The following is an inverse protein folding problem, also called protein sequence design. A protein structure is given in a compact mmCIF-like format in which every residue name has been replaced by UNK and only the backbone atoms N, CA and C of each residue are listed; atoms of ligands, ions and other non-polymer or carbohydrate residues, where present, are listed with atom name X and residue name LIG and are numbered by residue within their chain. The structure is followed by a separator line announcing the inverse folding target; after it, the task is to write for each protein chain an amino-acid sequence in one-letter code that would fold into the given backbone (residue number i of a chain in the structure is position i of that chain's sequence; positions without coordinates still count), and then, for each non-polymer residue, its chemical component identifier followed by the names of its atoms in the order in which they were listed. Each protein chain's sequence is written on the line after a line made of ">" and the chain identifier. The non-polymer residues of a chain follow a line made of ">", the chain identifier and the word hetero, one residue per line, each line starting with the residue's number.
data_IF_217714407804
#
_entry.id   IF_217714407804
#
_cell.length_a   1.000
_cell.length_b   1.000
_cell.length_c   1.000
_cell.angle_alpha   90.00
_cell.angle_beta   90.00
_cell.angle_gamma   90.00
#
_symmetry.space_group_name_H-M   'P 1'
#
loop_
_entity.id
_entity.type
_entity.pdbx_description
1 polymer ?
#
# COMPACT_ATOMS: atom_id res chain seq x y z
N UNK A 1 28.62 14.15 -6.66
CA UNK A 1 27.95 13.82 -8.02
C UNK A 1 26.71 13.77 -7.89
N UNK A 2 26.10 12.23 -6.55
CA UNK A 2 25.07 11.33 -6.70
C UNK A 2 24.10 12.85 -6.57
N UNK A 3 23.68 13.77 -5.96
CA UNK A 3 22.90 14.70 -5.12
C UNK A 3 22.99 15.97 -6.48
N UNK A 4 23.52 15.94 -7.93
CA UNK A 4 23.30 16.86 -8.66
C UNK A 4 22.56 15.86 -9.92
N UNK A 5 22.76 14.38 -9.70
CA UNK A 5 22.08 13.80 -10.62
C UNK A 5 20.39 13.47 -10.37
N UNK A 6 20.47 13.49 -8.89
CA UNK A 6 19.23 13.64 -8.19
C UNK A 6 18.31 14.60 -8.62
N UNK A 7 18.81 16.66 -8.45
CA UNK A 7 18.46 17.25 -8.66
C UNK A 7 18.38 17.30 -9.68
N UNK A 8 18.54 17.01 -10.88
CA UNK A 8 18.56 17.12 -12.39
C UNK A 8 17.31 16.19 -12.63
N UNK A 9 16.99 15.58 -12.02
CA UNK A 9 16.23 14.34 -12.16
C UNK A 9 14.38 14.57 -11.44
N UNK A 10 15.04 15.65 -10.39
CA UNK A 10 13.60 16.36 -9.71
C UNK A 10 13.24 17.04 -10.47
N UNK A 11 14.01 18.18 -11.40
CA UNK A 11 13.89 19.13 -12.28
C UNK A 11 13.47 19.00 -13.13
N UNK A 12 13.38 17.84 -14.05
CA UNK A 12 12.60 17.32 -15.31
C UNK A 12 11.34 16.55 -14.51
N UNK A 13 11.46 15.97 -13.82
CA UNK A 13 10.11 15.12 -13.13
C UNK A 13 9.07 16.44 -12.99
N UNK A 14 9.18 17.14 -11.91
CA UNK A 14 8.62 18.44 -12.00
C UNK A 14 8.07 19.48 -12.84
N UNK A 15 8.76 19.17 -13.68
CA UNK A 15 8.86 20.15 -14.98
C UNK A 15 7.65 19.54 -16.25
N UNK A 16 8.11 18.71 -16.48
CA UNK A 16 7.32 17.59 -17.15
C UNK A 16 6.40 16.01 -17.25
N UNK A 17 6.62 15.65 -16.43
CA UNK A 17 5.60 14.48 -15.78
C UNK A 17 4.37 14.85 -15.62
N UNK A 18 3.34 15.06 -16.04
CA UNK A 18 2.21 15.37 -16.24
C UNK A 18 1.54 15.05 -15.38
N UNK A 19 0.58 15.00 -14.90
CA UNK A 19 -0.71 14.44 -13.87
C UNK A 19 -0.87 12.95 -14.46
N UNK A 20 -1.77 11.85 -13.27
CA UNK A 20 -1.93 10.44 -13.89
C UNK A 20 -2.77 10.92 -14.83
N UNK A 21 -3.99 11.52 -14.69
CA UNK A 21 -4.97 11.55 -14.94
C UNK A 21 -5.06 11.89 -17.14
N UNK A 22 -3.76 12.94 -17.05
CA UNK A 22 -3.37 13.48 -18.16
C UNK A 22 -2.85 12.47 -18.97
N UNK A 23 -2.40 11.26 -18.11
CA UNK A 23 -0.91 10.40 -18.81
C UNK A 23 -2.36 9.45 -19.54
N UNK A 24 -3.19 9.10 -18.29
CA UNK A 24 -4.41 8.22 -19.16
C UNK A 24 -5.20 9.21 -20.18
N UNK A 25 -5.37 10.15 -20.58
CA UNK A 25 -6.10 10.60 -21.77
C UNK A 25 -5.24 10.71 -23.09
N UNK A 26 -3.99 10.74 -22.60
CA UNK A 26 -3.10 10.94 -23.92
C UNK A 26 -2.84 9.10 -24.11
N UNK A 27 -2.76 8.20 -23.31
CA UNK A 27 -2.67 6.61 -23.32
C UNK A 27 -3.96 6.30 -24.33
N UNK A 28 -5.42 6.40 -24.16
CA UNK A 28 -6.43 6.94 -24.86
C UNK A 28 -6.58 7.35 -26.26
N UNK A 29 -5.91 8.62 -26.42
CA UNK A 29 -6.03 9.10 -27.77
C UNK A 29 -4.84 8.75 -28.57
N UNK A 30 -3.89 7.92 -27.90
CA UNK A 30 -2.83 6.80 -28.63
C UNK A 30 -3.39 5.96 -28.95
N UNK A 31 -4.27 5.22 -28.36
CA UNK A 31 -5.13 3.75 -28.66
C UNK A 31 -6.08 3.82 -29.80
N UNK A 32 -6.51 4.98 -29.58
CA UNK A 32 -7.56 5.71 -30.62
C UNK A 32 -7.24 5.59 -31.74
N UNK A 33 -5.65 6.61 -31.43
CA UNK A 33 -5.22 6.86 -32.84
C UNK A 33 -4.64 5.66 -33.99
N UNK A 34 -4.16 4.64 -33.10
CA UNK A 34 -3.40 3.37 -33.16
C UNK A 34 -4.70 2.43 -33.62
N UNK A 35 -5.81 2.03 -33.14
CA UNK A 35 -7.13 1.68 -33.67
C UNK A 35 -7.62 2.46 -35.02
N UNK A 36 -7.61 3.48 -35.49
CA UNK A 36 -7.66 4.38 -36.30
C UNK A 36 -7.31 3.93 -37.77
N UNK A 37 -5.57 3.61 -37.64
CA UNK A 37 -4.63 4.09 -38.37
C UNK A 37 -4.11 2.65 -38.55
N UNK A 38 -3.53 1.39 -37.80
CA UNK A 38 -2.99 0.66 -37.85
C UNK A 38 -4.38 -0.49 -38.02
N UNK A 39 -5.23 -0.54 -36.94
CA UNK A 39 -6.38 -1.70 -37.08
C UNK A 39 -7.80 -1.49 -37.84
N UNK A 40 -7.21 -0.03 -38.64
CA UNK A 40 -8.25 0.65 -39.88
C UNK A 40 -9.88 0.37 -39.38
N UNK A 41 -10.18 0.45 -37.86
CA UNK A 41 -11.41 0.41 -37.45
C UNK A 41 -12.12 1.79 -37.60
N UNK A 42 -13.74 1.58 -38.00
CA UNK A 42 -14.14 3.18 -38.22
C UNK A 42 -14.75 3.51 -36.64
N UNK A 43 -14.70 5.57 -37.26
CA UNK A 43 -15.25 6.13 -35.96
C UNK A 43 -15.90 5.37 -34.77
N UNK A 44 -17.44 5.21 -35.75
CA UNK A 44 -18.37 4.43 -34.84
C UNK A 44 -17.86 3.34 -34.06
N UNK A 45 -16.95 2.64 -34.58
CA UNK A 45 -16.52 0.81 -33.67
C UNK A 45 -15.73 1.78 -32.93
N UNK A 46 -14.53 3.20 -32.94
CA UNK A 46 -14.16 3.56 -31.66
C UNK A 46 -14.27 3.55 -31.11
N UNK A 47 -15.65 4.37 -30.98
CA UNK A 47 -16.24 4.96 -29.60
C UNK A 47 -17.21 3.84 -29.22
N UNK A 48 -17.54 2.53 -29.48
CA UNK A 48 -18.48 1.73 -29.09
C UNK A 48 -17.23 0.92 -28.27
N UNK A 49 -16.17 0.92 -28.93
CA UNK A 49 -15.09 0.17 -28.32
C UNK A 49 -14.93 0.82 -26.67
N UNK A 50 -14.65 2.24 -26.88
CA UNK A 50 -14.66 3.27 -25.32
C UNK A 50 -15.51 2.68 -24.68
N UNK A 51 -16.55 3.06 -24.84
CA UNK A 51 -18.22 2.92 -24.06
C UNK A 51 -18.04 1.54 -23.60
N UNK A 52 -17.98 0.77 -24.67
CA UNK A 52 -18.22 -0.80 -23.68
C UNK A 52 -17.06 -1.76 -22.56
N UNK A 53 -16.17 -1.05 -23.04
CA UNK A 53 -14.75 -1.62 -21.93
C UNK A 53 -14.51 -0.49 -21.00
N UNK A 54 -15.50 0.45 -21.00
CA UNK A 54 -15.51 1.00 -19.47
C UNK A 54 -15.71 0.27 -18.43
N UNK A 55 -16.69 -0.88 -18.43
CA UNK A 55 -17.13 -1.47 -17.65
C UNK A 55 -15.92 -2.55 -16.62
N UNK A 56 -15.28 -3.32 -17.95
CA UNK A 56 -14.48 -4.51 -17.96
C UNK A 56 -13.24 -4.35 -16.94
N UNK A 57 -13.13 -3.32 -16.48
CA UNK A 57 -12.37 -3.47 -15.09
C UNK A 57 -12.95 -3.11 -14.19
N UNK A 58 -14.04 -3.30 -13.72
CA UNK A 58 -14.96 -3.10 -12.35
C UNK A 58 -14.28 -3.49 -11.23
N UNK A 59 -14.25 -4.73 -11.73
CA UNK A 59 -13.56 -6.12 -10.69
C UNK A 59 -12.54 -5.89 -9.71
N UNK A 60 -11.48 -5.48 -10.91
CA UNK A 60 -10.14 -5.22 -10.75
C UNK A 60 -10.05 -3.88 -9.68
N UNK A 61 -10.64 -2.90 -10.69
CA UNK A 61 -10.45 -1.27 -9.72
C UNK A 61 -11.20 -1.79 -8.55
N UNK A 62 -12.54 -2.69 -7.80
CA UNK A 62 -12.45 -2.95 -6.70
C UNK A 62 -11.54 -3.78 -5.53
N UNK A 63 -11.15 -4.63 -6.71
CA UNK A 63 -9.86 -5.97 -5.61
C UNK A 63 -9.04 -4.74 -5.12
N UNK A 64 -8.27 -3.49 -6.33
CA UNK A 64 -7.36 -2.76 -6.08
C UNK A 64 -8.00 -1.68 -4.79
N UNK A 65 -9.00 -1.49 -4.62
CA UNK A 65 -9.68 -0.82 -3.45
C UNK A 65 -9.12 -1.20 -2.46
N UNK A 66 -9.89 -2.20 -2.34
CA UNK A 66 -10.07 -3.39 -1.14
C UNK A 66 -8.37 -3.49 -0.77
N UNK A 67 -7.36 -3.99 -1.62
CA UNK A 67 -5.85 -4.13 -1.07
C UNK A 67 -5.45 -3.12 -0.42
N UNK A 68 -5.59 -1.86 -0.62
CA UNK A 68 -5.34 -0.44 0.27
C UNK A 68 -6.61 -0.06 1.65
N UNK A 69 -7.82 -0.52 1.67
CA UNK A 69 -8.67 -0.10 2.68
C UNK A 69 -8.27 -0.89 3.73
N UNK A 70 -8.59 -2.14 2.87
CA UNK A 70 -8.00 -3.54 4.12
C UNK A 70 -6.38 -3.70 4.44
N UNK A 71 -5.59 -2.76 3.92
CA UNK A 71 -4.44 -2.84 4.07
C UNK A 71 -3.64 -1.82 5.24
N UNK A 72 -4.72 -0.37 4.83
CA UNK A 72 -4.59 0.13 5.91
C UNK A 72 -5.30 -0.07 7.34
N UNK A 73 -6.78 -1.12 7.30
CA UNK A 73 -7.27 -0.95 8.59
C UNK A 73 -6.50 -1.91 9.30
N UNK A 74 -5.60 -3.06 8.71
CA UNK A 74 -4.99 -3.84 9.56
C UNK A 74 -3.65 -2.94 10.26
N UNK A 75 -2.90 -2.29 9.06
CA UNK A 75 -1.91 -1.50 9.78
C UNK A 75 -2.25 -0.41 11.23
N UNK A 76 -3.59 -0.26 11.21
CA UNK A 76 -4.04 0.51 12.45
C UNK A 76 -4.51 -0.24 13.27
N UNK A 77 -4.12 -1.60 13.26
CA UNK A 77 -4.68 -2.50 14.66
C UNK A 77 -3.80 -2.75 15.80
N UNK A 78 -4.41 -2.48 16.74
CA UNK A 78 -3.22 -2.74 18.52
C UNK A 78 -2.22 -3.28 18.45
N UNK A 79 -2.31 -4.67 17.45
CA UNK A 79 -0.99 -5.55 17.39
C UNK A 79 -0.11 -5.03 16.98
N UNK A 80 -0.24 -4.30 15.67
CA UNK A 80 0.78 -4.00 14.76
C UNK A 80 1.19 -2.50 15.63
N UNK A 81 0.47 -2.07 16.02
CA UNK A 81 1.24 0.05 16.98
C UNK A 81 2.07 -0.92 17.87
N UNK A 82 1.56 -1.98 18.59
CA UNK A 82 3.00 -2.47 19.64
C UNK A 82 4.16 -2.92 19.29
N UNK A 83 3.53 -3.75 17.75
CA UNK A 83 5.24 -4.29 16.94
C UNK A 83 5.80 -3.16 16.53
N UNK A 84 5.54 -2.20 16.13
CA UNK A 84 5.91 -1.21 15.62
C UNK A 84 7.06 -0.56 16.87
N UNK A 85 6.00 0.00 17.93
CA UNK A 85 6.95 0.88 18.96
C UNK A 85 7.57 -0.20 19.76
N UNK A 86 7.72 -1.11 19.59
CA UNK A 86 8.06 -3.01 20.05
C UNK A 86 9.87 -2.60 19.02
N UNK A 87 9.69 -2.55 17.46
CA UNK A 87 10.80 -2.47 16.92
C UNK A 87 11.18 -1.09 16.97
N UNK A 88 10.73 -0.27 16.73
CA UNK A 88 10.85 1.25 17.23
C UNK A 88 12.28 1.35 18.10
N UNK A 89 11.79 0.97 19.71
CA UNK A 89 12.82 1.02 20.82
C UNK A 89 13.82 0.21 21.19
N UNK A 90 14.25 -0.36 19.84
CA UNK A 90 15.59 -1.36 19.50
C UNK A 90 16.67 -0.47 18.25
N UNK A 91 15.75 0.84 17.77
CA UNK A 91 16.88 1.75 17.16
C UNK A 91 17.48 2.57 17.90
N UNK A 92 18.98 2.17 17.83
CA UNK A 92 19.67 3.15 18.78
C UNK A 92 20.21 3.85 18.33
N UNK A 93 20.80 3.71 16.86
CA UNK A 93 22.05 4.51 16.18
C UNK A 93 21.07 5.33 14.58
N UNK A 94 21.28 6.63 14.24
CA UNK A 94 20.66 6.95 12.82
C UNK A 94 20.44 6.04 11.61
N UNK A 95 21.93 5.20 11.61
CA UNK A 95 22.04 4.28 10.75
C UNK A 95 21.36 2.90 10.74
N UNK A 96 20.90 2.48 12.34
CA UNK A 96 20.25 0.89 12.06
C UNK A 96 19.09 1.92 12.06
N UNK A 97 18.22 2.91 12.57
CA UNK A 97 16.61 3.33 12.27
C UNK A 97 16.49 3.47 10.54
N UNK A 98 17.81 4.05 9.82
CA UNK A 98 17.49 3.68 8.41
C UNK A 98 17.59 2.52 8.03
N UNK A 99 18.35 1.43 8.36
CA UNK A 99 17.82 0.19 8.02
C UNK A 99 16.61 -0.50 8.38
N UNK A 100 16.33 -0.52 9.56
CA UNK A 100 15.31 -1.09 10.22
C UNK A 100 13.85 -0.36 9.76
N UNK A 101 13.66 0.54 9.77
CA UNK A 101 12.64 1.41 8.37
C UNK A 101 12.60 0.59 7.66
N UNK A 102 13.63 0.81 6.33
CA UNK A 102 13.80 0.21 5.06
C UNK A 102 13.38 -1.60 5.64
N UNK A 103 13.73 -1.88 6.34
CA UNK A 103 13.33 -4.02 5.98
C UNK A 103 11.97 -3.51 6.47
N UNK A 104 11.59 -2.97 7.52
CA UNK A 104 9.96 -3.35 8.15
C UNK A 104 9.14 -2.73 6.74
N UNK A 105 9.54 -1.71 6.02
CA UNK A 105 8.56 -0.83 5.27
C UNK A 105 8.87 -2.51 3.77
N UNK A 106 9.97 -2.93 3.83
CA UNK A 106 9.81 -3.70 2.62
C UNK A 106 8.96 -4.78 2.77
N UNK A 107 8.99 -5.71 4.14
CA UNK A 107 8.42 -7.23 4.55
C UNK A 107 7.15 -6.67 4.43
N UNK A 108 6.54 -5.39 4.99
CA UNK A 108 5.29 -5.06 5.24
C UNK A 108 4.66 -4.61 3.53
N UNK A 109 5.41 -4.36 2.67
CA UNK A 109 5.16 -4.22 1.02
C UNK A 109 4.98 -5.32 0.27
N UNK A 110 6.20 -6.46 0.53
CA UNK A 110 6.12 -7.59 0.45
C UNK A 110 4.70 -8.32 0.55
N UNK A 111 4.42 -8.70 1.85
CA UNK A 111 3.17 -9.02 2.74
C UNK A 111 2.13 -8.29 1.59
N UNK A 112 2.27 -7.35 1.74
CA UNK A 112 0.35 -6.04 0.95
C UNK A 112 1.22 -4.92 1.07
N UNK A 113 0.83 -4.46 -0.31
CA UNK A 113 1.32 -3.13 -0.71
C UNK A 113 0.60 -1.94 -0.39
N UNK A 114 -0.96 -2.35 0.47
CA UNK A 114 -2.34 -1.03 0.57
C UNK A 114 -1.06 -1.23 1.87
N UNK A 115 -1.09 -1.98 2.96
CA UNK A 115 -0.34 -2.29 4.21
C UNK A 115 0.80 -1.63 4.06
N UNK A 116 1.65 -2.05 3.31
CA UNK A 116 3.30 -1.73 3.47
C UNK A 116 3.30 -0.13 3.30
N UNK A 117 2.32 1.03 2.38
CA UNK A 117 2.42 2.00 2.57
C UNK A 117 2.23 2.71 3.39
N UNK A 118 1.27 2.53 4.69
CA UNK A 118 0.72 2.68 5.68
C UNK A 118 2.11 2.29 6.98
N UNK A 119 2.28 1.43 6.93
CA UNK A 119 3.24 0.74 7.92
C UNK A 119 4.64 1.73 7.73
N UNK A 120 4.92 1.71 6.56
CA UNK A 120 6.18 2.41 6.41
C UNK A 120 6.44 3.63 7.24
N UNK A 121 4.75 4.20 6.93
CA UNK A 121 4.76 6.32 7.02
C UNK A 121 4.74 6.09 8.78
N UNK A 122 3.83 4.80 9.33
CA UNK A 122 3.82 4.85 10.91
C UNK A 122 5.05 4.49 11.37
N UNK A 123 5.66 3.67 11.04
CA UNK A 123 6.84 3.31 11.34
C UNK A 123 7.91 4.15 11.57
N UNK A 124 8.18 4.76 10.55
CA UNK A 124 9.25 6.04 10.27
C UNK A 124 8.62 7.31 11.02
N UNK A 125 7.60 7.25 11.72
CA UNK A 125 7.36 8.58 12.90
C UNK A 125 7.23 8.12 14.02
N UNK A 126 7.25 6.51 14.49
CA UNK A 126 7.73 6.19 15.45
C UNK A 126 9.01 6.17 15.74
N UNK A 127 9.84 5.66 14.76
CA UNK A 127 11.56 5.89 14.96
C UNK A 127 11.80 7.29 15.30
N UNK A 128 11.11 7.56 14.69
CA UNK A 128 11.76 9.91 15.09
C UNK A 128 10.91 9.70 16.13
N UNK A 129 10.64 9.35 17.25
CA UNK A 129 10.36 9.96 18.12
C UNK A 129 11.62 9.22 19.32
N UNK A 130 12.16 8.31 18.94
CA UNK A 130 13.12 7.26 19.91
C UNK A 130 14.55 7.37 19.46
N UNK A 131 14.69 7.62 18.17
CA UNK A 131 15.82 8.11 17.75
C UNK A 131 15.81 9.50 17.14
N UNK A 132 17.01 10.39 17.01
CA UNK A 132 17.76 11.85 16.30
C UNK A 132 18.29 10.86 15.09
N UNK A 133 17.29 11.60 13.98
CA UNK A 133 17.85 10.78 12.71
C UNK A 133 17.07 11.80 11.85
N UNK A 134 17.66 12.21 10.76
CA UNK A 134 16.86 12.82 9.71
C UNK A 134 15.79 12.50 8.88
N UNK A 135 14.39 13.05 9.54
CA UNK A 135 13.43 12.30 8.92
C UNK A 135 12.65 12.37 7.60
N UNK A 136 13.54 13.13 6.76
CA UNK A 136 13.84 12.98 5.20
C UNK A 136 14.20 11.77 5.19
N UNK A 137 15.23 11.50 5.16
CA UNK A 137 15.58 10.49 4.83
C UNK A 137 14.81 8.88 5.30
N UNK A 138 14.32 9.45 6.68
CA UNK A 138 13.46 8.06 7.32
C UNK A 138 12.33 7.63 6.34
N UNK A 139 11.92 9.22 6.07
CA UNK A 139 10.61 9.02 4.99
C UNK A 139 10.86 8.57 3.72
N UNK A 140 12.07 8.68 3.44
CA UNK A 140 12.98 8.17 1.64
C UNK A 140 12.65 6.73 1.93
N UNK A 141 13.69 6.21 3.15
CA UNK A 141 14.03 5.16 2.77
C UNK A 141 12.59 4.08 3.53
N UNK A 142 11.29 4.65 4.18
CA UNK A 142 9.87 3.64 4.15
C UNK A 142 9.37 3.36 2.99
N UNK A 143 9.55 4.66 2.17
CA UNK A 143 8.89 4.82 0.67
C UNK A 143 9.59 3.95 -0.20
N UNK A 144 10.91 3.93 -0.17
CA UNK A 144 12.04 2.94 -0.81
C UNK A 144 11.89 1.65 -0.68
N UNK A 145 11.43 1.41 0.91
CA UNK A 145 10.35 -0.25 0.69
C UNK A 145 9.35 -0.76 0.04
N UNK A 146 8.89 0.38 -0.71
CA UNK A 146 7.88 -0.11 -2.00
C UNK A 146 8.38 -0.86 -3.16
N UNK A 147 10.12 -0.89 -3.13
CA UNK A 147 10.13 -1.21 -4.50
C UNK A 147 10.09 -2.87 -4.76
N UNK A 148 9.84 -3.01 -3.55
CA UNK A 148 9.52 -5.08 -3.60
C UNK A 148 8.17 -5.49 -3.67
N UNK A 149 7.26 -4.40 -3.89
CA UNK A 149 5.63 -4.39 -3.65
C UNK A 149 5.45 -5.37 -4.80
N UNK A 150 5.39 -5.82 -5.99
CA UNK A 150 5.19 -6.67 -7.51
C UNK A 150 5.52 -7.71 -7.25
N UNK A 151 7.03 -7.95 -6.31
CA UNK A 151 7.53 -9.78 -6.48
C UNK A 151 6.70 -10.16 -5.27
N UNK A 152 6.20 -9.09 -4.18
CA UNK A 152 5.77 -10.05 -3.29
C UNK A 152 3.79 -10.57 -3.45
N UNK A 153 4.02 -11.24 -1.74
CA UNK A 153 2.70 -12.01 -2.10
C UNK A 153 1.49 -11.25 -2.37
N UNK A 154 1.09 -9.82 -2.68
CA UNK A 154 0.10 -9.00 -2.78
C UNK A 154 0.39 -8.16 -4.44
N UNK A 155 1.58 -8.93 -5.39
CA UNK A 155 1.42 -8.40 -6.32
C UNK A 155 0.48 -8.22 -7.59
N UNK A 156 0.16 -7.39 -7.74
CA UNK A 156 -1.32 -7.45 -8.29
C UNK A 156 -1.25 -7.72 -10.05
N UNK A 157 -0.50 -7.60 -10.59
CA UNK A 157 -0.37 -8.56 -11.89
C UNK A 157 -0.59 -10.21 -11.65
N UNK A 158 0.69 -10.92 -10.88
CA UNK A 158 0.93 -12.21 -10.70
C UNK A 158 -0.85 -12.75 -10.12
N UNK A 159 -1.06 -11.73 -8.74
CA UNK A 159 -2.26 -12.30 -8.48
C UNK A 159 -3.50 -12.41 -9.67
N UNK A 160 -3.29 -11.30 -10.44
CA UNK A 160 -4.81 -10.75 -11.24
C UNK A 160 -4.59 -12.55 -12.40
N UNK A 161 -3.50 -12.90 -12.58
CA UNK A 161 -3.31 -13.84 -14.08
C UNK A 161 -3.60 -14.97 -13.29
N UNK A 162 -3.29 -15.48 -11.51
CA UNK A 162 -3.58 -16.71 -10.90
C UNK A 162 -4.95 -16.83 -10.46
N UNK A 163 -6.53 -15.43 -10.93
CA UNK A 163 -7.22 -15.43 -10.51
C UNK A 163 -8.29 -16.05 -11.41
N UNK A 164 -9.19 -16.89 -11.10
CA UNK A 164 -10.30 -17.25 -12.23
C UNK A 164 -10.83 -16.15 -12.48
N UNK A 165 -11.72 -15.88 -13.89
CA UNK A 165 -12.28 -15.55 -14.57
C UNK A 165 -11.48 -14.06 -14.80
N UNK A 166 -10.25 -13.28 -14.51
CA UNK A 166 -9.48 -12.34 -15.15
C UNK A 166 -9.50 -12.11 -16.76
N UNK A 167 -9.81 -10.92 -16.19
CA UNK A 167 -9.97 -10.26 -18.03
C UNK A 167 -9.26 -10.26 -18.91
N UNK A 168 -7.71 -11.19 -18.98
CA UNK A 168 -7.05 -11.70 -20.06
C UNK A 168 -6.78 -13.30 -20.19
N UNK A 169 -7.74 -14.03 -19.61
CA UNK A 169 -7.75 -15.42 -19.15
C UNK A 169 -8.00 -15.98 -20.88
N UNK A 170 -8.72 -15.62 -21.39
CA UNK A 170 -8.76 -16.09 -22.84
C UNK A 170 -7.49 -15.90 -23.73
N UNK A 171 -6.85 -15.62 -23.45
CA UNK A 171 -5.77 -14.71 -24.40
C UNK A 171 -3.88 -15.82 -23.68
N UNK A 172 -4.35 -15.74 -22.24
CA UNK A 172 -2.67 -16.27 -21.78
C UNK A 172 -2.90 -17.16 -20.76
N UNK A 173 -4.15 -17.48 -20.76
CA UNK A 173 -4.56 -18.88 -19.21
C UNK A 173 -4.68 -18.26 -18.38
N UNK A 174 -4.41 -19.31 -17.28
CA UNK A 174 -4.14 -19.16 -15.75
C UNK A 174 -3.16 -19.36 -15.59
N UNK A 175 -2.49 -18.44 -14.56
CA UNK A 175 -0.46 -18.80 -14.53
C UNK A 175 -0.84 -18.51 -13.13
N UNK A 176 -0.30 -19.92 -12.51
CA UNK A 176 -0.09 -20.28 -11.02
C UNK A 176 1.07 -19.07 -10.32
N UNK A 177 0.69 -18.67 -9.01
CA UNK A 177 1.76 -17.66 -8.17
C UNK A 177 2.64 -18.69 -8.33
N UNK A 178 3.02 -20.19 -8.50
CA UNK A 178 4.25 -20.99 -8.04
C UNK A 178 5.28 -20.37 -9.35
N UNK A 179 5.07 -20.26 -10.82
CA UNK A 179 5.17 -19.87 -11.79
C UNK A 179 5.71 -18.61 -11.80
N UNK A 180 5.25 -17.36 -11.17
CA UNK A 180 5.42 -16.13 -11.13
C UNK A 180 6.06 -15.59 -9.56
N UNK A 181 5.31 -15.46 -8.13
CA UNK A 181 5.72 -14.87 -6.83
C UNK A 181 6.96 -15.84 -6.52
N UNK A 182 6.56 -17.06 -6.71
CA UNK A 182 7.48 -18.35 -5.86
C UNK A 182 8.47 -18.48 -7.18
N UNK A 183 8.58 -18.21 -7.97
CA UNK A 183 9.91 -18.02 -9.37
C UNK A 183 11.28 -17.76 -8.31
N UNK A 184 11.79 -18.80 -9.14
CA UNK A 184 13.62 -18.48 -8.19
C UNK A 184 14.10 -17.29 -8.49
N UNK A 185 14.25 -16.84 -9.80
CA UNK A 185 14.21 -15.49 -10.64
C UNK A 185 13.52 -14.06 -9.58
N UNK A 186 12.11 -14.31 -9.64
CA UNK A 186 11.47 -13.15 -8.89
C UNK A 186 12.18 -13.26 -6.96
N UNK A 187 12.49 -14.84 -6.55
CA UNK A 187 12.71 -14.42 -4.79
C UNK A 187 14.32 -14.07 -4.80
N UNK A 188 15.46 -14.22 -6.26
CA UNK A 188 16.47 -13.57 -6.41
C UNK A 188 16.39 -12.30 -5.94
N UNK A 189 15.65 -11.89 -6.82
CA UNK A 189 15.62 -10.09 -7.08
C UNK A 189 15.57 -9.83 -5.91
N UNK A 190 14.46 -10.03 -5.00
CA UNK A 190 13.97 -9.53 -3.79
C UNK A 190 14.84 -9.84 -2.76
N UNK A 191 15.55 -11.16 -2.76
CA UNK A 191 16.74 -11.03 -1.72
C UNK A 191 18.09 -10.07 -2.02
N UNK A 192 18.27 -9.59 -2.96
CA UNK A 192 19.42 -8.70 -3.67
C UNK A 192 18.87 -7.38 -3.05
N UNK A 193 17.95 -7.03 -3.75
CA UNK A 193 16.97 -5.79 -2.96
C UNK A 193 17.08 -5.16 -1.79
N UNK A 194 16.43 -6.77 -0.81
CA UNK A 194 16.73 -6.65 0.40
C UNK A 194 17.88 -6.51 1.39
N UNK A 195 18.93 -7.00 0.17
CA UNK A 195 19.99 -6.40 0.94
C UNK A 195 20.84 -4.73 0.51
N UNK A 196 20.30 -4.56 -0.75
CA UNK A 196 20.94 -3.22 -1.26
C UNK A 196 20.35 -2.12 -1.12
N UNK A 197 19.13 -2.22 -0.57
CA UNK A 197 17.93 -0.86 -0.71
C UNK A 197 18.69 -0.40 0.38
N UNK A 198 18.34 -1.27 1.94
CA UNK A 198 18.75 -0.39 3.16
C UNK A 198 20.33 -0.14 3.29
N UNK A 199 21.28 -0.86 2.83
CA UNK A 199 22.84 -0.49 2.48
C UNK A 199 22.97 1.59 1.57
N UNK A 200 22.10 0.99 0.40
CA UNK A 200 21.64 2.25 -0.34
C UNK A 200 21.31 3.82 0.66
N UNK A 201 20.41 3.48 1.12
CA UNK A 201 19.60 4.18 2.23
C UNK A 201 20.70 4.81 3.28
N UNK A 202 21.50 3.35 3.91
CA UNK A 202 22.07 3.77 5.04
C UNK A 202 22.96 4.71 4.61
N UNK A 203 23.88 4.03 3.43
CA UNK A 203 24.72 5.48 2.43
C UNK A 203 24.57 6.49 2.33
N UNK A 204 23.46 7.21 2.50
CA UNK A 204 22.98 8.27 2.36
C UNK A 204 22.58 8.95 3.50
N UNK A 205 23.04 8.40 4.93
CA UNK A 205 22.63 9.14 6.25
C UNK A 205 23.83 10.32 6.40
N UNK A 206 23.16 11.69 6.75
CA UNK A 206 23.89 12.71 6.65
C UNK A 206 24.51 12.81 7.55
N UNK A 207 25.43 14.20 7.83
CA UNK A 207 26.32 13.85 9.26
C UNK A 207 25.07 14.83 10.08
N UNK A 208 25.41 14.75 11.24
CA UNK A 208 24.45 15.37 12.53
C UNK A 208 24.14 16.63 12.23
N UNK A 209 24.71 17.71 11.55
CA UNK A 209 24.84 18.89 11.52
C UNK A 209 23.55 19.17 10.16
N UNK A 210 23.61 18.00 9.32
CA UNK A 210 23.01 18.75 7.89
C UNK A 210 21.75 17.50 8.43
N UNK A 211 21.34 17.18 9.26
CA UNK A 211 20.04 16.07 9.77
C UNK A 211 18.51 17.07 10.12
N UNK A 212 17.67 16.89 9.36
CA UNK A 212 16.54 17.64 9.82
C UNK A 212 15.93 16.86 10.54
N UNK A 213 15.62 17.10 11.70
CA UNK A 213 14.71 15.94 13.00
C UNK A 213 13.44 16.51 13.06
N UNK A 214 12.62 15.93 13.12
CA UNK A 214 11.20 16.22 13.53
C UNK A 214 10.65 15.09 14.57
N UNK A 215 10.08 15.43 15.60
CA UNK A 215 9.29 14.57 16.28
C UNK A 215 7.43 15.01 15.95
N UNK A 216 7.04 13.70 15.59
CA UNK A 216 5.94 13.22 15.01
C UNK A 216 4.84 13.43 16.56
N UNK A 217 3.54 14.38 16.66
CA UNK A 217 3.12 14.29 18.02
C UNK A 217 2.32 12.88 18.30
N UNK A 218 2.19 12.45 19.14
CA UNK A 218 1.38 11.22 19.90
C UNK A 218 0.06 10.89 19.43
N UNK A 219 -0.56 10.18 19.16
CA UNK A 219 -1.48 9.44 18.12
C UNK A 219 -2.89 9.21 19.85
N UNK A 220 -3.51 10.62 19.80
CA UNK A 220 -4.26 10.43 20.42
C UNK A 220 -5.88 9.09 20.54
N UNK A 221 -5.68 8.80 21.68
CA UNK A 221 -6.99 7.70 21.58
C UNK A 221 -8.10 7.99 21.58
N UNK A 222 -8.91 7.11 21.05
CA UNK A 222 -10.59 7.58 21.21
C UNK A 222 -10.87 7.87 22.71
N UNK A 223 -12.05 8.49 22.83
CA UNK A 223 -12.82 8.53 24.28
C UNK A 223 -13.63 6.95 24.51
N UNK A 224 -13.29 6.59 25.84
CA UNK A 224 -14.33 5.89 26.20
C UNK A 224 -15.60 5.55 25.95
N UNK A 225 -16.57 4.28 25.66
CA UNK A 225 -18.21 4.82 25.49
C UNK A 225 -18.61 5.60 26.58
N UNK A 226 -19.56 6.21 26.64
CA UNK A 226 -20.39 7.24 27.83
C UNK A 226 -21.08 5.86 28.78
N UNK A 227 -21.56 5.58 29.99
CA UNK A 227 -22.12 5.51 30.65
C UNK A 227 -23.36 5.00 30.40
N UNK A 228 -23.73 6.31 30.34
CA UNK A 228 -25.68 6.17 29.30
C UNK A 228 -25.85 6.09 28.16
N UNK A 229 -24.46 5.24 27.32
CA UNK A 229 -25.25 4.94 25.52
C UNK A 229 -26.09 3.85 26.05
N UNK A 230 -26.88 4.40 24.80
CA UNK A 230 -28.10 3.99 24.01
C UNK A 230 -27.53 2.16 23.78
N UNK A 231 -29.16 1.15 23.74
CA UNK A 231 -28.28 0.21 23.31
C UNK A 231 -27.61 -0.05 21.48
N UNK A 232 -27.91 0.59 20.73
CA UNK A 232 -27.19 0.60 19.21
C UNK A 232 -25.91 1.22 19.76
N UNK A 233 -25.33 2.12 20.18
CA UNK A 233 -24.13 2.43 20.60
C UNK A 233 -23.20 1.14 21.38
N UNK A 234 -24.17 0.13 22.46
CA UNK A 234 -23.72 -0.47 23.13
C UNK A 234 -23.27 -1.68 21.82
N UNK A 235 -23.99 -1.83 20.89
CA UNK A 235 -23.96 -2.74 19.99
C UNK A 235 -22.77 -2.17 18.90
N UNK A 236 -22.48 -1.44 18.45
CA UNK A 236 -21.28 -0.57 18.14
C UNK A 236 -19.99 -0.96 18.69
N UNK A 237 -20.20 -0.63 19.46
CA UNK A 237 -19.11 -1.14 20.61
C UNK A 237 -19.01 -2.56 21.20
N UNK A 238 -19.52 -3.22 20.84
CA UNK A 238 -19.80 -4.68 21.10
C UNK A 238 -18.78 -5.54 20.20
N UNK A 239 -17.99 -6.55 20.93
CA UNK A 239 -17.46 -7.14 19.97
C UNK A 239 -17.60 -8.36 19.44
N UNK A 240 -18.65 -9.17 19.56
CA UNK A 240 -18.98 -10.46 19.50
C UNK A 240 -19.59 -10.55 17.59
N UNK A 241 -20.05 -9.34 17.26
CA UNK A 241 -20.84 -9.35 16.53
C UNK A 241 -19.35 -9.61 14.81
N UNK A 242 -18.59 -8.33 15.32
CA UNK A 242 -17.67 -8.21 14.49
C UNK A 242 -16.40 -9.27 14.28
N UNK A 243 -16.39 -9.89 15.69
CA UNK A 243 -15.51 -10.82 15.78
C UNK A 243 -15.82 -12.38 15.67
N UNK A 244 -17.20 -12.59 15.66
CA UNK A 244 -17.87 -13.91 15.08
C UNK A 244 -17.82 -14.23 14.10
N UNK A 245 -18.14 -12.54 13.02
CA UNK A 245 -18.13 -12.70 11.43
C UNK A 245 -16.72 -13.16 10.96
N UNK A 246 -15.60 -12.47 11.58
CA UNK A 246 -14.28 -12.22 11.38
C UNK A 246 -13.73 -13.76 11.35
N UNK A 247 -14.22 -14.62 12.71
CA UNK A 247 -13.47 -15.83 13.04
C UNK A 247 -14.45 -16.37 11.68
N UNK A 248 -15.50 -16.44 11.19
CA UNK A 248 -16.02 -17.74 10.77
C UNK A 248 -15.80 -17.23 9.48
N UNK A 249 -14.73 -16.23 8.91
CA UNK A 249 -14.44 -15.86 7.58
C UNK A 249 -12.88 -16.51 7.71
N UNK A 250 -12.11 -16.41 8.41
CA UNK A 250 -11.17 -17.22 9.22
C UNK A 250 -11.06 -18.52 8.84
N UNK A 251 -11.97 -19.16 9.67
CA UNK A 251 -12.25 -20.43 9.01
C UNK A 251 -12.59 -21.01 7.88
N UNK A 252 -13.64 -20.08 6.85
CA UNK A 252 -13.70 -20.19 5.56
C UNK A 252 -12.03 -20.08 5.10
N UNK A 253 -11.06 -19.01 5.40
CA UNK A 253 -9.70 -19.51 4.88
C UNK A 253 -9.20 -20.67 4.85
N UNK A 254 -9.46 -20.80 6.30
CA UNK A 254 -8.70 -22.04 6.58
C UNK A 254 -8.73 -23.08 6.04
N UNK A 255 -10.01 -23.66 5.73
CA UNK A 255 -10.79 -24.55 4.75
C UNK A 255 -9.98 -24.39 3.07
N UNK A 256 -9.94 -23.23 2.64
CA UNK A 256 -9.75 -23.01 1.39
C UNK A 256 -7.83 -23.27 1.02
N UNK A 257 -7.42 -23.20 2.41
CA UNK A 257 -5.60 -23.89 1.68
C UNK A 257 -5.74 -24.92 1.90
N UNK A 258 -6.65 -25.70 2.51
CA UNK A 258 -6.49 -27.20 2.53
C UNK A 258 -6.22 -27.79 0.85
N UNK A 259 -6.81 -27.38 -0.31
CA UNK A 259 -6.59 -27.52 -1.90
C UNK A 259 -6.57 -26.25 -2.52
N UNK A 260 -6.52 -24.82 -2.06
CA UNK A 260 -6.38 -23.73 -2.73
C UNK A 260 -5.08 -22.97 -2.81
N UNK A 261 -5.06 -22.25 -3.96
CA UNK A 261 -3.67 -21.38 -3.95
C UNK A 261 -4.25 -19.95 -3.45
N UNK A 262 -2.94 -19.34 -3.73
CA UNK A 262 -2.96 -17.55 -2.83
C UNK A 262 -3.51 -16.76 -4.19
N UNK A 263 -4.64 -15.92 -4.45
CA UNK A 263 -4.82 -15.10 -5.12
C UNK A 263 -5.41 -14.11 -4.58
N UNK A 264 -5.86 -12.99 -5.73
CA UNK A 264 -6.24 -11.78 -5.44
C UNK A 264 -7.69 -11.60 -4.08
N UNK A 265 -8.07 -12.46 -5.09
CA UNK A 265 -9.31 -12.22 -3.90
C UNK A 265 -9.47 -13.10 -2.24
N UNK A 266 -8.55 -13.98 -1.79
CA UNK A 266 -8.01 -14.71 -0.91
C UNK A 266 -6.88 -13.42 -0.12
N UNK A 267 -6.34 -12.98 -0.64
CA UNK A 267 -5.64 -11.97 -0.04
C UNK A 267 -6.37 -10.82 0.65
N UNK A 268 -6.99 -10.42 -0.53
CA UNK A 268 -8.13 -9.14 -0.25
C UNK A 268 -9.00 -9.25 1.17
N UNK A 269 -9.77 -11.20 1.18
CA UNK A 269 -10.68 -11.63 2.31
C UNK A 269 -9.63 -11.62 3.52
N UNK A 270 -8.25 -12.11 3.75
CA UNK A 270 -7.65 -12.29 4.67
C UNK A 270 -7.58 -11.36 5.45
N UNK A 271 -6.76 -9.66 4.62
CA UNK A 271 -6.71 -8.49 5.21
C UNK A 271 -8.17 -8.42 5.87
N UNK A 272 -9.07 -7.89 5.25
CA UNK A 272 -10.00 -7.99 5.81
C UNK A 272 -11.13 -8.75 6.75
N UNK A 273 -10.90 -9.78 7.34
CA UNK A 273 -11.25 -10.73 8.54
C UNK A 273 -10.11 -10.59 9.38
N UNK A 274 -8.91 -10.37 9.33
CA UNK A 274 -7.94 -10.06 10.13
C UNK A 274 -7.50 -8.90 10.61
N UNK A 275 -8.15 -8.12 9.41
CA UNK A 275 -8.49 -6.35 10.36
C UNK A 275 -10.02 -6.42 10.90
N UNK A 276 -11.20 -6.84 10.43
CA UNK A 276 -12.71 -7.42 11.27
C UNK A 276 -12.13 -7.60 12.73
N UNK A 277 -11.63 -9.10 12.95
CA UNK A 277 -10.76 -9.83 14.20
C UNK A 277 -10.22 -8.82 15.42
N UNK A 278 -9.10 -8.01 14.07
CA UNK A 278 -8.19 -7.23 15.36
C UNK A 278 -8.74 -5.88 15.77
N UNK A 279 -9.54 -5.32 14.59
CA UNK A 279 -10.23 -4.10 15.62
C UNK A 279 -11.42 -4.48 16.68
N UNK A 280 -11.74 -5.63 16.64
CA UNK A 280 -12.82 -6.01 17.71
C UNK A 280 -14.14 -5.74 17.41
N UNK A 281 -14.38 -4.17 17.18
CA UNK A 281 -15.67 -3.86 17.56
C UNK A 281 -16.38 -3.25 15.80
N UNK A 282 -17.46 -2.99 15.73
CA UNK A 282 -17.89 -2.31 14.06
C UNK A 282 -17.45 -1.02 14.33
N UNK A 283 -17.55 0.09 15.65
CA UNK A 283 -16.97 1.32 16.01
C UNK A 283 -15.66 1.35 15.69
N UNK A 284 -14.82 0.62 15.77
CA UNK A 284 -13.21 0.60 15.89
C UNK A 284 -12.92 0.17 14.24
N UNK A 285 -13.72 -0.17 13.43
CA UNK A 285 -13.74 -0.57 12.37
C UNK A 285 -13.91 0.82 11.04
N UNK A 286 -15.29 1.68 11.67
CA UNK A 286 -15.66 2.27 10.75
C UNK A 286 -15.07 3.49 11.10
N UNK A 287 -14.48 3.54 12.30
CA UNK A 287 -13.55 4.36 12.69
C UNK A 287 -12.12 4.63 11.31
N UNK A 288 -11.65 4.01 11.60
CA UNK A 288 -10.54 2.78 10.38
C UNK A 288 -10.53 3.54 9.18
N UNK A 289 -11.61 3.05 8.75
CA UNK A 289 -12.28 3.57 6.77
C UNK A 289 -12.26 4.73 7.08
N UNK A 290 -13.71 5.47 7.98
CA UNK A 290 -13.14 6.98 7.67
C UNK A 290 -11.68 8.08 8.15
N UNK A 291 -10.62 6.95 8.91
CA UNK A 291 -9.71 7.72 9.02
C UNK A 291 -8.73 7.50 7.63
N UNK A 292 -9.36 5.99 6.67
CA UNK A 292 -8.44 5.53 5.25
C UNK A 292 -8.79 6.37 4.66
N UNK A 293 -10.19 7.26 4.11
CA UNK A 293 -10.86 8.13 3.56
C UNK A 293 -10.01 8.88 3.66
N UNK A 294 -10.19 9.61 4.95
CA UNK A 294 -9.64 10.86 4.96
C UNK A 294 -7.91 11.05 4.54
N UNK A 295 -7.07 10.09 4.69
CA UNK A 295 -5.91 10.40 4.32
C UNK A 295 -5.32 9.61 2.98
N UNK A 296 -6.66 9.07 2.77
CA UNK A 296 -6.20 8.82 0.86
C UNK A 296 -6.94 9.54 -0.23
N UNK A 297 -8.13 10.16 0.59
CA UNK A 297 -8.76 11.35 -0.65
C UNK A 297 -7.97 12.70 -1.04
N UNK A 298 -7.56 12.97 -0.05
CA UNK A 298 -6.66 14.51 0.03
C UNK A 298 -5.46 14.31 -1.08
N UNK A 299 -4.89 12.79 -1.02
CA UNK A 299 -3.70 12.37 -1.75
C UNK A 299 -4.02 12.93 -2.92
N UNK A 300 -5.40 12.43 -3.57
CA UNK A 300 -5.46 12.38 -5.02
C UNK A 300 -6.22 13.76 -5.37
N UNK A 301 -6.24 14.70 -4.81
CA UNK A 301 -7.05 15.98 -4.80
C UNK A 301 -6.00 16.72 -4.51
N UNK A 302 -5.02 16.78 -4.13
CA UNK A 302 -4.51 18.18 -3.62
C UNK A 302 -3.06 18.67 -3.73
N UNK A 303 -2.59 17.35 -5.23
CA UNK A 303 -1.15 18.30 -6.04
C UNK A 303 -0.31 19.17 -6.35
N UNK A 304 -1.46 20.52 -6.04
CA UNK A 304 -1.00 21.80 -6.76
C UNK A 304 -1.00 22.98 -6.18
N UNK A 305 -1.26 22.85 -4.23
CA UNK A 305 -1.21 24.18 -3.33
C UNK A 305 -0.10 23.66 -2.38
N UNK A 306 1.20 23.92 -2.40
CA UNK A 306 2.29 23.85 -1.44
C UNK A 306 3.39 24.26 -2.17
N UNK A 307 3.25 25.59 -2.83
CA UNK A 307 4.53 26.32 -3.12
C UNK A 307 4.66 27.24 -1.90
N UNK A 308 5.22 26.24 -0.55
CA UNK A 308 5.43 27.18 -0.08
C UNK A 308 6.44 26.55 0.96
N UNK A 309 8.09 26.14 0.90
CA UNK A 309 8.66 26.19 2.10
C UNK A 309 9.38 27.32 2.14
N UNK A 310 9.15 28.51 3.03
CA UNK A 310 10.51 29.29 2.90
C UNK A 310 11.91 28.51 3.19
N UNK A 311 12.87 29.27 2.31
CA UNK A 311 14.59 28.96 2.78
C UNK A 311 15.09 28.82 4.25
#
# INVERSE_FOLDING_TARGET
>A
MFQRATRCSVRLVERYLPDAYVFVLIFTALAAIAALTIERSSPLELVRYWGTGFWELLGFLMQMLLVLVTGFILAKTPPVKRGLTWLASRCRTPRNAIVMVTLVAMAANWINWGFGLVIGALFAREVARHVRVDYRLLAASAYSGFIVWHGGLSGSIPLTIATDGHFMQDAIGLIPTADTLFAPVNLLIIALLVIAIPLINCAMTPSERDSVLFTPPEDVDAPPLARDASPAERLEHGWLLSVSIGVAGLVYLADHFIGGGLNLNIVNYAFLMLGIVLRRTPARLLAALQEARRRILPGLLRRRVSRAWPR
#
